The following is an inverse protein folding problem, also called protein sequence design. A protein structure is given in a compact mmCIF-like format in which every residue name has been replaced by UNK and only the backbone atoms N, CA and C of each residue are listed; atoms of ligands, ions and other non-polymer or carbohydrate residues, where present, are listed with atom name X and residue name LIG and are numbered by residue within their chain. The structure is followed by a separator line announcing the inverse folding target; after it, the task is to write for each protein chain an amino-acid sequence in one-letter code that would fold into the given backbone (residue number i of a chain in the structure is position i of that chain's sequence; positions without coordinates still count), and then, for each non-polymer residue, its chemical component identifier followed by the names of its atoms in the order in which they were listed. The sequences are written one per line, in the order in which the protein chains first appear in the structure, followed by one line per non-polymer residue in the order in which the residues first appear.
data_IF_048985043286
#
_entry.id   IF_048985043286
#
_cell.length_a   1.000
_cell.length_b   1.000
_cell.length_c   1.000
_cell.angle_alpha   90.00
_cell.angle_beta   90.00
_cell.angle_gamma   90.00
#
_symmetry.space_group_name_H-M   'P 1'
#
loop_
_entity.id
_entity.type
_entity.pdbx_description
1 polymer ?
#
# COMPACT_ATOMS: atom_id res chain seq x y z
N UNK A 1 -2.15 -9.42 -50.65
CA UNK A 1 -1.08 -8.73 -50.99
C UNK A 1 -1.13 -7.37 -49.95
N UNK A 2 -1.88 -6.64 -49.60
CA UNK A 2 -1.99 -5.54 -48.78
C UNK A 2 -1.55 -5.97 -46.84
N UNK A 3 -2.28 -7.40 -46.77
CA UNK A 3 -2.47 -7.58 -45.00
C UNK A 3 -1.07 -8.25 -45.13
N UNK A 4 -0.48 -8.57 -45.72
CA UNK A 4 0.79 -9.00 -45.29
C UNK A 4 2.10 -8.01 -45.14
N UNK A 5 1.79 -7.05 -45.93
CA UNK A 5 3.06 -6.00 -45.58
C UNK A 5 2.87 -5.19 -44.15
N UNK A 6 1.52 -4.86 -43.44
CA UNK A 6 1.10 -4.59 -42.38
C UNK A 6 1.49 -5.48 -41.58
N UNK A 7 1.89 -6.59 -41.52
CA UNK A 7 2.14 -7.31 -40.24
C UNK A 7 3.39 -7.43 -40.10
N UNK A 8 4.46 -7.32 -41.92
CA UNK A 8 5.74 -7.07 -41.58
C UNK A 8 6.16 -5.63 -40.83
N UNK A 9 6.02 -4.91 -41.22
CA UNK A 9 5.90 -3.45 -40.24
C UNK A 9 5.93 -3.24 -39.15
N UNK A 10 4.83 -4.20 -38.21
CA UNK A 10 4.58 -4.03 -37.02
C UNK A 10 5.41 -4.63 -36.65
N UNK A 11 6.07 -6.19 -36.80
CA UNK A 11 6.94 -6.56 -36.33
C UNK A 11 8.60 -6.63 -36.31
N UNK A 12 8.69 -4.84 -37.39
CA UNK A 12 9.49 -4.35 -37.47
C UNK A 12 10.12 -3.36 -36.66
N UNK A 13 8.57 -2.33 -36.38
CA UNK A 13 8.88 -1.38 -35.38
C UNK A 13 8.93 -2.47 -34.24
N UNK A 14 8.69 -3.34 -33.64
CA UNK A 14 8.77 -4.25 -32.03
C UNK A 14 9.98 -3.96 -32.19
N UNK A 15 10.67 -4.91 -33.23
CA UNK A 15 12.16 -5.07 -33.06
C UNK A 15 12.94 -3.68 -33.14
N UNK A 16 12.94 -2.78 -33.58
CA UNK A 16 13.64 -1.32 -33.54
C UNK A 16 13.34 -0.79 -32.64
N UNK A 17 12.34 -1.04 -31.12
CA UNK A 17 11.78 -0.50 -30.12
C UNK A 17 12.81 -1.18 -29.21
N UNK A 18 13.01 -2.80 -29.45
CA UNK A 18 13.67 -3.63 -28.42
C UNK A 18 15.04 -3.36 -28.59
N UNK A 19 15.91 -3.25 -29.85
CA UNK A 19 17.23 -2.37 -30.00
C UNK A 19 17.51 -1.64 -29.66
N UNK A 20 16.73 -0.23 -30.06
CA UNK A 20 16.84 0.81 -28.94
C UNK A 20 16.95 1.16 -27.55
N UNK A 21 16.63 0.18 -26.87
CA UNK A 21 16.42 0.08 -25.89
C UNK A 21 17.69 -0.28 -25.01
N UNK A 22 18.52 -1.44 -25.87
CA UNK A 22 19.73 -2.15 -25.89
C UNK A 22 20.70 -1.19 -25.25
N UNK A 23 21.02 -0.03 -26.25
CA UNK A 23 21.78 1.20 -25.82
C UNK A 23 22.48 2.41 -24.74
N UNK A 24 21.63 2.15 -23.80
CA UNK A 24 21.91 3.21 -22.39
C UNK A 24 22.48 1.81 -21.73
N UNK A 25 23.90 2.50 -21.78
CA UNK A 25 24.77 1.54 -20.86
C UNK A 25 24.27 1.99 -19.22
N UNK A 26 23.21 1.85 -18.99
CA UNK A 26 22.52 1.97 -17.53
C UNK A 26 23.84 0.85 -16.70
N UNK A 27 24.86 1.39 -15.97
CA UNK A 27 25.93 1.31 -15.31
C UNK A 27 25.10 1.55 -13.57
N UNK A 28 23.79 0.57 -13.78
CA UNK A 28 22.93 0.51 -12.90
C UNK A 28 24.06 -0.42 -11.92
N UNK A 29 24.73 -0.13 -11.09
CA UNK A 29 25.30 -1.10 -9.59
C UNK A 29 24.30 -2.05 -8.85
N UNK A 30 23.93 -3.13 -9.58
CA UNK A 30 23.34 -4.07 -8.97
C UNK A 30 23.67 -4.35 -8.01
N UNK A 31 22.69 -3.10 -6.98
CA UNK A 31 23.26 -3.58 -5.44
C UNK A 31 22.34 -5.12 -5.09
N UNK A 32 23.39 -5.65 -4.30
CA UNK A 32 23.09 -6.91 -3.99
C UNK A 32 22.20 -6.89 -3.26
N UNK A 33 20.36 -6.82 -3.48
CA UNK A 33 20.11 -7.33 -2.20
C UNK A 33 19.88 -8.32 -1.73
N UNK A 34 19.85 -8.10 -0.08
CA UNK A 34 19.74 -9.10 1.08
C UNK A 34 18.36 -8.92 2.14
N UNK A 35 17.61 -10.37 1.79
CA UNK A 35 17.08 -10.49 2.67
C UNK A 35 17.34 -11.07 4.24
N UNK A 36 17.13 -10.54 5.62
CA UNK A 36 17.43 -10.73 6.39
C UNK A 36 16.16 -10.89 7.65
N UNK A 37 16.32 -12.17 8.33
CA UNK A 37 15.37 -12.29 9.14
C UNK A 37 15.58 -11.83 10.79
N UNK A 38 16.65 -11.44 11.12
CA UNK A 38 17.90 -10.99 12.08
C UNK A 38 17.41 -9.46 12.73
N UNK A 39 16.19 -9.35 13.08
CA UNK A 39 15.95 -7.77 13.60
C UNK A 39 16.73 -7.21 14.33
N UNK A 40 17.65 -8.20 15.45
CA UNK A 40 18.76 -7.36 16.03
C UNK A 40 19.50 -7.19 15.54
N UNK A 41 19.52 -6.85 14.43
CA UNK A 41 21.29 -7.00 13.54
C UNK A 41 21.23 -5.80 12.80
N UNK A 42 19.71 -5.33 12.89
CA UNK A 42 19.74 -3.81 11.88
C UNK A 42 20.55 -2.58 12.98
N UNK A 43 21.31 -2.11 12.04
CA UNK A 43 22.14 -0.87 13.18
C UNK A 43 21.34 0.05 12.69
N UNK A 44 20.85 0.94 14.72
CA UNK A 44 20.07 2.02 14.37
C UNK A 44 20.88 3.19 14.08
N UNK A 45 21.89 3.21 13.54
CA UNK A 45 22.86 3.95 13.29
C UNK A 45 22.42 4.58 11.96
N UNK A 46 22.28 3.64 11.10
CA UNK A 46 21.87 4.03 9.92
C UNK A 46 20.27 4.00 9.47
N UNK A 47 19.38 3.28 10.29
CA UNK A 47 18.48 2.49 10.27
C UNK A 47 17.58 3.26 11.74
N UNK A 48 17.91 4.87 11.91
CA UNK A 48 17.02 4.81 13.27
C UNK A 48 15.48 4.54 13.48
N UNK A 49 15.28 4.33 14.61
CA UNK A 49 13.77 3.55 15.23
C UNK A 49 13.24 2.10 14.62
N UNK A 50 13.51 1.95 13.46
CA UNK A 50 13.05 1.00 12.85
C UNK A 50 13.00 -0.10 13.54
N UNK A 51 14.29 -0.60 14.33
CA UNK A 51 14.10 -1.93 14.70
C UNK A 51 13.55 -1.50 16.22
N UNK A 52 13.44 -0.30 16.99
CA UNK A 52 12.61 -0.72 18.04
C UNK A 52 10.96 -0.61 17.69
N UNK A 53 10.31 0.11 16.59
CA UNK A 53 8.98 -0.34 15.77
C UNK A 53 8.48 -1.73 15.58
N UNK A 54 9.80 -2.09 15.01
CA UNK A 54 9.49 -3.79 15.02
C UNK A 54 9.66 -4.47 16.07
N UNK A 55 10.10 -4.65 16.78
CA UNK A 55 10.11 -5.02 18.29
C UNK A 55 9.26 -5.04 19.15
N UNK A 56 8.49 -3.59 18.85
CA UNK A 56 7.00 -3.17 19.59
C UNK A 56 5.93 -3.83 18.91
N UNK A 57 5.78 -4.10 17.60
CA UNK A 57 4.65 -5.12 16.89
C UNK A 57 5.04 -6.22 17.66
N UNK A 58 5.99 -7.03 17.42
CA UNK A 58 6.53 -8.25 17.48
C UNK A 58 6.23 -8.67 19.41
N UNK A 59 6.42 -7.25 20.15
CA UNK A 59 5.77 -8.15 21.67
C UNK A 59 4.46 -8.02 21.83
N UNK A 60 3.68 -6.95 20.93
CA UNK A 60 2.23 -7.07 20.68
C UNK A 60 1.12 -7.89 20.01
N UNK A 61 2.36 -8.45 18.97
CA UNK A 61 1.08 -10.17 18.24
C UNK A 61 2.74 -11.10 17.90
N UNK A 62 2.42 -11.79 18.87
CA UNK A 62 3.87 -12.77 19.09
C UNK A 62 3.66 -13.63 18.12
N UNK A 63 2.84 -14.01 17.34
CA UNK A 63 2.53 -14.95 15.72
C UNK A 63 3.42 -13.79 15.03
N UNK A 64 3.34 -13.00 14.74
CA UNK A 64 3.72 -12.19 13.65
C UNK A 64 5.55 -12.28 13.43
N UNK A 65 5.49 -12.24 12.45
CA UNK A 65 7.28 -12.50 11.65
C UNK A 65 7.75 -11.59 10.75
N UNK A 66 9.27 -10.88 10.99
CA UNK A 66 9.65 -9.69 10.41
C UNK A 66 10.78 -10.40 9.57
N UNK A 67 10.87 -9.95 8.41
CA UNK A 67 11.87 -9.77 7.70
C UNK A 67 12.60 -8.29 7.43
N UNK A 68 13.36 -7.95 7.35
CA UNK A 68 14.31 -6.97 6.35
C UNK A 68 14.84 -6.80 5.09
N UNK A 69 14.33 -6.29 4.35
CA UNK A 69 15.25 -6.48 2.55
C UNK A 69 15.70 -5.29 2.68
N UNK A 70 17.18 -5.23 2.49
CA UNK A 70 18.08 -4.37 2.23
C UNK A 70 18.07 -4.55 1.28
N UNK A 71 17.65 -3.06 0.56
CA UNK A 71 17.30 -3.10 -1.09
C UNK A 71 18.24 -2.41 -1.43
N UNK A 72 19.35 -2.02 -1.43
CA UNK A 72 20.78 -1.73 -1.96
C UNK A 72 20.68 0.24 -2.68
N UNK A 73 19.60 0.21 -2.77
CA UNK A 73 18.92 1.23 -3.42
C UNK A 73 19.42 2.61 -2.54
N UNK A 74 20.28 4.00 -2.78
CA UNK A 74 20.21 4.98 -2.71
C UNK A 74 18.69 5.91 -2.27
N UNK A 75 18.45 6.26 -1.40
CA UNK A 75 17.22 6.93 -0.76
C UNK A 75 16.72 7.89 -1.91
N UNK A 76 17.73 8.66 -1.87
CA UNK A 76 17.38 10.16 -2.76
C UNK A 76 17.44 10.14 -4.12
N UNK A 77 18.18 9.11 -4.99
CA UNK A 77 17.95 8.26 -6.03
C UNK A 77 16.59 7.40 -6.59
N UNK A 78 15.58 6.90 -5.29
CA UNK A 78 14.54 6.24 -5.45
C UNK A 78 13.41 7.50 -5.57
N UNK A 79 13.64 8.36 -4.60
CA UNK A 79 12.46 9.68 -4.74
C UNK A 79 12.56 10.14 -6.04
N UNK A 80 13.53 10.59 -6.42
CA UNK A 80 14.24 11.64 -8.14
C UNK A 80 12.73 10.30 -8.78
N UNK A 81 13.37 9.01 -9.22
CA UNK A 81 12.65 8.07 -9.42
C UNK A 81 11.16 8.16 -9.63
N UNK A 82 10.60 8.16 -8.25
CA UNK A 82 9.33 8.20 -7.87
C UNK A 82 9.11 9.01 -7.94
N UNK A 83 9.56 10.46 -8.54
CA UNK A 83 8.86 11.96 -8.44
C UNK A 83 8.74 11.81 -10.60
N UNK A 84 9.40 11.13 -11.14
CA UNK A 84 8.95 11.31 -11.99
C UNK A 84 6.93 11.68 -12.69
N UNK A 85 7.01 12.21 -13.23
CA UNK A 85 5.97 12.94 -13.88
C UNK A 85 4.84 11.91 -14.12
N UNK A 86 3.80 11.56 -13.26
CA UNK A 86 3.06 10.56 -13.78
C UNK A 86 3.17 9.13 -13.22
N UNK A 87 4.24 8.95 -12.58
CA UNK A 87 4.62 8.12 -11.84
C UNK A 87 3.77 7.40 -10.51
N UNK A 88 3.80 8.42 -9.57
CA UNK A 88 3.15 8.45 -8.45
C UNK A 88 1.93 9.60 -8.58
N UNK A 89 0.76 9.48 -8.61
CA UNK A 89 -0.61 10.35 -8.59
C UNK A 89 -1.54 9.83 -7.42
N UNK A 90 -2.25 10.92 -7.51
CA UNK A 90 -3.68 11.25 -6.09
C UNK A 90 -4.98 11.51 -7.34
N UNK A 91 -6.01 11.07 -6.45
CA UNK A 91 -6.99 11.27 -7.00
C UNK A 91 -7.55 12.55 -6.70
N UNK A 92 -8.05 13.67 -7.87
CA UNK A 92 -8.46 15.32 -7.26
C UNK A 92 -9.90 15.18 -6.33
N UNK A 93 -10.20 14.30 -6.21
CA UNK A 93 -11.33 13.65 -4.78
C UNK A 93 -10.96 13.12 -4.04
N UNK A 94 -9.96 13.22 -3.47
CA UNK A 94 -10.01 12.70 -2.48
C UNK A 94 -9.16 14.13 -1.55
N UNK A 95 -10.37 14.31 -0.46
CA UNK A 95 -10.49 15.94 -0.06
C UNK A 95 -8.97 16.19 0.71
N UNK A 96 -8.67 14.58 1.68
CA UNK A 96 -7.78 14.99 2.31
C UNK A 96 -6.70 15.17 2.10
N UNK A 97 -6.28 15.43 0.42
CA UNK A 97 -4.94 15.66 0.17
C UNK A 97 -5.09 16.57 -1.11
N UNK A 98 -4.04 17.46 -0.16
CA UNK A 98 -4.51 18.72 -0.94
C UNK A 98 -3.11 19.88 -0.56
N UNK A 99 -2.40 20.71 -1.05
CA UNK A 99 -1.40 21.73 -0.38
C UNK A 99 -0.01 21.30 -0.98
N UNK A 100 0.33 21.04 0.18
CA UNK A 100 2.08 20.06 0.40
C UNK A 100 1.78 18.31 -0.78
N UNK A 101 1.08 18.43 -0.82
CA UNK A 101 0.90 16.61 -1.40
C UNK A 101 1.13 16.60 -2.95
N UNK A 102 0.47 18.10 -3.34
CA UNK A 102 0.80 17.85 -4.82
C UNK A 102 2.11 18.14 -5.32
N UNK A 103 2.34 18.01 -6.45
CA UNK A 103 3.45 18.22 -7.17
C UNK A 103 3.09 19.89 -7.92
N UNK A 104 3.84 20.80 -7.49
CA UNK A 104 3.54 22.34 -7.47
C UNK A 104 4.06 22.14 -9.07
N UNK A 105 5.20 22.20 -9.70
CA UNK A 105 5.12 22.07 -11.45
C UNK A 105 3.96 21.49 -11.80
N UNK A 106 3.57 20.08 -11.68
CA UNK A 106 2.20 19.82 -12.37
C UNK A 106 0.96 20.60 -12.17
N UNK A 107 0.89 21.52 -10.89
CA UNK A 107 -0.13 21.64 -10.48
C UNK A 107 -0.17 23.43 -11.28
N UNK A 108 1.09 24.32 -11.41
CA UNK A 108 1.29 25.02 -12.19
C UNK A 108 0.75 25.05 -13.20
N UNK A 109 1.53 24.18 -14.16
CA UNK A 109 0.93 23.84 -15.50
C UNK A 109 -0.05 22.87 -15.75
N UNK A 110 -1.17 23.10 -14.77
CA UNK A 110 -2.22 22.09 -15.00
C UNK A 110 -2.40 20.95 -15.47
N UNK A 111 -1.45 20.16 -15.31
CA UNK A 111 -0.96 18.92 -15.48
C UNK A 111 -1.94 17.76 -15.13
N UNK A 112 -2.94 17.14 -15.54
CA UNK A 112 -3.37 15.77 -15.08
C UNK A 112 -3.53 14.74 -15.65
N UNK A 113 -4.05 13.49 -15.14
CA UNK A 113 -3.79 12.18 -15.76
C UNK A 113 -5.36 11.52 -16.13
N UNK A 114 -5.41 10.81 -16.78
CA UNK A 114 -7.09 9.62 -16.47
C UNK A 114 -7.96 10.73 -16.48
N UNK A 115 -8.12 11.52 -17.72
CA UNK A 115 -9.36 12.35 -18.07
C UNK A 115 -9.35 13.58 -16.94
N UNK A 116 -8.28 14.09 -16.40
CA UNK A 116 -8.38 15.34 -15.22
C UNK A 116 -8.57 14.26 -13.82
N UNK A 117 -8.95 12.91 -13.27
CA UNK A 117 -9.41 12.43 -12.45
C UNK A 117 -7.70 12.72 -11.38
N UNK A 118 -6.70 12.43 -12.10
CA UNK A 118 -5.36 12.10 -11.09
C UNK A 118 -4.32 13.34 -11.20
N UNK A 119 -3.87 13.53 -10.31
CA UNK A 119 -2.80 14.34 -10.09
C UNK A 119 -1.82 14.04 -9.32
N UNK A 120 -0.26 14.74 -10.29
CA UNK A 120 0.93 14.10 -9.63
C UNK A 120 0.93 13.97 -8.06
N UNK A 121 1.84 13.31 -7.48
CA UNK A 121 2.30 14.01 -5.79
C UNK A 121 3.53 13.94 -5.82
N UNK A 122 3.75 15.41 -4.90
CA UNK A 122 5.11 15.86 -4.53
C UNK A 122 6.42 14.88 -4.03
N UNK A 123 7.33 14.97 -3.64
CA UNK A 123 8.42 14.52 -3.48
C UNK A 123 8.48 13.84 -1.64
N UNK A 124 7.83 14.85 -1.09
CA UNK A 124 7.42 15.04 0.18
C UNK A 124 6.25 13.38 0.44
N UNK A 125 5.31 13.71 -0.12
CA UNK A 125 4.29 12.96 -0.36
C UNK A 125 4.85 11.21 -0.71
N UNK A 126 5.68 11.34 -1.73
CA UNK A 126 6.17 10.39 -2.10
C UNK A 126 7.19 9.63 -0.80
N UNK A 127 8.01 10.67 -0.30
CA UNK A 127 8.56 10.38 0.79
C UNK A 127 8.29 9.79 2.11
N UNK A 128 7.13 10.39 2.36
CA UNK A 128 6.30 9.75 3.32
C UNK A 128 6.15 8.51 3.12
N UNK A 129 5.34 8.18 2.03
CA UNK A 129 4.32 6.88 1.50
C UNK A 129 5.54 5.73 1.56
N UNK A 130 7.06 6.54 0.98
CA UNK A 130 7.84 5.28 1.05
C UNK A 130 8.65 4.73 2.43
N UNK A 131 8.79 5.86 3.38
CA UNK A 131 9.25 5.43 4.74
C UNK A 131 8.77 4.40 5.54
N UNK A 132 8.88 3.58 5.66
CA UNK A 132 8.60 2.34 6.35
C UNK A 132 7.85 2.83 7.99
N UNK A 133 8.74 3.76 8.39
CA UNK A 133 8.70 4.14 9.70
C UNK A 133 7.19 4.84 9.80
N UNK A 134 6.52 5.17 8.75
CA UNK A 134 5.44 5.76 8.33
C UNK A 134 4.65 4.76 8.41
N UNK A 135 4.65 3.78 8.96
CA UNK A 135 3.68 2.54 8.42
C UNK A 135 4.14 1.37 9.38
N UNK A 136 5.15 1.55 10.25
CA UNK A 136 4.92 0.51 11.06
C UNK A 136 4.50 0.51 12.01
N UNK A 137 3.20 0.22 12.19
CA UNK A 137 2.17 0.65 12.90
C UNK A 137 0.82 -0.52 12.63
N UNK A 138 0.28 -0.47 13.54
CA UNK A 138 -0.66 -1.89 13.81
C UNK A 138 -1.55 -1.76 12.48
N UNK A 139 -2.25 -0.79 12.45
CA UNK A 139 -3.29 0.06 11.55
C UNK A 139 -2.53 -0.04 9.61
N UNK A 140 -1.29 0.25 9.26
CA UNK A 140 -0.71 0.06 8.21
C UNK A 140 0.04 -0.70 7.89
N UNK A 141 0.75 -1.76 8.79
CA UNK A 141 1.72 -2.88 8.77
C UNK A 141 1.39 -3.85 7.77
N UNK A 142 0.16 -4.28 6.99
CA UNK A 142 -0.15 -5.20 6.77
C UNK A 142 0.15 -4.32 4.94
N UNK A 143 0.15 -3.81 4.34
CA UNK A 143 0.91 -3.04 3.50
C UNK A 143 2.47 -3.99 3.10
N UNK A 144 3.29 -4.31 3.90
CA UNK A 144 4.40 -5.29 4.02
C UNK A 144 4.38 -6.47 4.43
N UNK A 145 3.30 -6.88 4.24
CA UNK A 145 2.67 -8.37 4.35
C UNK A 145 3.30 -9.31 3.25
N UNK A 146 3.99 -10.53 3.39
CA UNK A 146 4.86 -11.33 2.40
C UNK A 146 3.44 -11.60 1.78
N UNK A 147 3.50 -11.89 0.69
CA UNK A 147 2.72 -12.39 -0.37
C UNK A 147 2.85 -13.80 -0.85
N UNK A 148 3.84 -14.00 -0.81
CA UNK A 148 4.15 -15.19 -1.29
C UNK A 148 4.27 -15.95 -0.48
N UNK A 149 4.83 -17.80 -0.52
CA UNK A 149 4.15 -18.70 0.14
C UNK A 149 5.19 -18.90 1.35
N UNK A 150 5.09 -18.68 3.16
CA UNK A 150 6.08 -18.68 3.45
C UNK A 150 6.17 -20.35 3.94
N UNK A 151 6.84 -21.23 3.21
CA UNK A 151 6.90 -23.05 3.70
C UNK A 151 7.37 -22.94 5.50
N UNK A 152 7.76 -21.98 6.40
CA UNK A 152 8.09 -22.02 7.78
C UNK A 152 6.43 -21.80 8.72
N UNK A 153 5.40 -21.77 7.41
CA UNK A 153 3.79 -21.15 7.77
C UNK A 153 3.07 -22.55 7.71
N UNK A 154 2.04 -22.63 8.77
CA UNK A 154 1.31 -23.72 8.54
C UNK A 154 -0.26 -23.06 8.13
N UNK A 155 -0.87 -23.14 7.21
CA UNK A 155 -1.97 -22.48 6.45
C UNK A 155 -3.57 -23.13 6.91
N UNK A 156 -4.16 -22.31 7.84
CA UNK A 156 -5.08 -22.96 8.69
C UNK A 156 -6.48 -22.80 7.61
N UNK A 157 -7.05 -23.95 6.87
CA UNK A 157 -8.13 -23.89 5.99
C UNK A 157 -9.06 -23.20 6.69
N UNK A 158 -9.62 -22.95 8.08
CA UNK A 158 -10.20 -22.81 8.70
C UNK A 158 -10.63 -21.11 8.62
N UNK A 159 -9.56 -20.40 8.41
CA UNK A 159 -9.32 -18.76 8.11
C UNK A 159 -9.68 -18.74 6.43
N UNK A 160 -9.45 -18.97 5.93
CA UNK A 160 -10.14 -18.94 4.50
C UNK A 160 -11.34 -19.40 4.74
N UNK A 161 -12.05 -20.25 5.13
CA UNK A 161 -13.30 -20.55 4.83
C UNK A 161 -14.12 -19.39 5.95
N UNK A 162 -13.55 -18.99 6.98
CA UNK A 162 -13.87 -17.67 7.72
C UNK A 162 -13.80 -16.25 6.65
N UNK A 163 -13.33 -16.36 6.29
CA UNK A 163 -13.52 -15.09 5.13
C UNK A 163 -14.22 -15.52 4.04
N UNK A 164 -14.37 -16.50 3.32
CA UNK A 164 -15.30 -16.23 2.40
C UNK A 164 -16.61 -17.45 2.56
N UNK A 165 -17.13 -17.56 4.08
CA UNK A 165 -18.31 -17.83 4.39
C UNK A 165 -19.15 -17.15 4.34
N UNK A 166 -20.43 -17.21 3.61
CA UNK A 166 -21.77 -16.35 4.07
C UNK A 166 -21.49 -14.72 2.70
N UNK A 167 -20.48 -15.54 1.58
CA UNK A 167 -19.62 -14.77 0.68
C UNK A 167 -20.97 -15.09 -0.78
N UNK A 168 -20.35 -15.18 -2.08
CA UNK A 168 -20.82 -15.54 -2.94
C UNK A 168 -20.52 -16.41 -3.79
N UNK A 169 -19.42 -16.88 -2.86
CA UNK A 169 -18.55 -17.98 -2.91
C UNK A 169 -18.82 -19.86 -2.05
N UNK A 170 -19.93 -19.26 -1.46
CA UNK A 170 -20.56 -19.98 -0.45
C UNK A 170 -22.36 -20.65 -0.89
N UNK A 171 -21.48 -21.32 -1.81
CA UNK A 171 -22.69 -22.09 -2.61
C UNK A 171 -23.54 -23.02 -2.57
N UNK A 172 -22.73 -24.23 -1.50
CA UNK A 172 -22.63 -25.39 -1.55
C UNK A 172 -21.47 -25.69 -1.72
N UNK A 173 -20.62 -25.42 -2.68
CA UNK A 173 -18.78 -25.74 -2.78
C UNK A 173 -17.59 -25.46 -2.13
N UNK A 174 -18.21 -24.28 -1.48
CA UNK A 174 -17.49 -23.35 -0.60
C UNK A 174 -15.83 -24.53 0.21
N UNK A 175 -15.79 -25.49 0.47
CA UNK A 175 -14.62 -26.60 0.78
C UNK A 175 -13.75 -27.04 -0.52
N UNK A 176 -14.31 -27.11 -0.90
CA UNK A 176 -13.71 -27.34 -3.05
C UNK A 176 -13.11 -26.25 -3.14
N UNK A 177 -13.56 -24.92 -2.71
CA UNK A 177 -12.83 -23.74 -3.45
C UNK A 177 -11.82 -23.37 -2.85
N UNK A 178 -11.99 -23.66 -1.76
CA UNK A 178 -10.94 -23.31 -0.82
C UNK A 178 -9.57 -24.66 -0.64
N UNK A 179 -9.76 -25.30 -1.38
CA UNK A 179 -8.91 -27.01 -1.44
C UNK A 179 -8.46 -26.49 -2.82
N UNK A 180 -9.10 -25.85 -3.47
CA UNK A 180 -8.45 -24.87 -4.73
C UNK A 180 -7.41 -24.45 -4.38
N UNK A 181 -7.84 -23.19 -4.37
CA UNK A 181 -6.94 -21.78 -3.30
C UNK A 181 -5.73 -21.77 -3.02
N UNK A 182 -5.97 -22.90 -1.57
CA UNK A 182 -4.59 -23.78 -1.22
C UNK A 182 -3.53 -24.33 -1.72
N UNK A 183 -4.39 -25.64 -3.02
CA UNK A 183 -3.32 -26.06 -3.38
C UNK A 183 -2.99 -25.14 -4.77
N UNK A 184 -3.78 -24.66 -5.15
CA UNK A 184 -2.56 -23.62 -6.08
C UNK A 184 -1.69 -22.67 -5.82
N UNK A 185 -2.22 -21.88 -4.36
CA UNK A 185 -1.49 -21.29 -3.93
C UNK A 185 0.26 -21.80 -3.24
N UNK A 186 0.16 -23.02 -2.95
CA UNK A 186 1.29 -23.74 -2.80
C UNK A 186 1.65 -23.93 -4.05
N UNK A 187 1.54 -24.42 -5.33
CA UNK A 187 1.82 -24.55 -6.84
C UNK A 187 2.75 -23.45 -6.83
N UNK A 188 2.47 -22.00 -6.83
CA UNK A 188 2.40 -20.90 -7.16
C UNK A 188 3.38 -20.00 -6.35
N UNK A 189 3.79 -20.70 -4.99
CA UNK A 189 4.35 -19.95 -3.95
C UNK A 189 4.02 -18.86 -4.00
N UNK A 190 2.23 -18.69 -3.39
CA UNK A 190 1.47 -17.73 -3.42
C UNK A 190 0.68 -17.69 -1.79
N UNK A 191 0.52 -16.84 -0.35
CA UNK A 191 -0.36 -16.83 0.05
C UNK A 191 -1.41 -16.80 0.63
N UNK A 192 -2.40 -17.86 0.71
CA UNK A 192 -3.91 -18.30 0.28
C UNK A 192 -4.28 -17.57 1.15
N UNK A 193 -3.92 -16.93 2.67
CA UNK A 193 -5.18 -16.17 2.95
C UNK A 193 -4.86 -14.33 1.95
N UNK A 194 -3.78 -14.72 1.77
CA UNK A 194 -4.02 -12.86 0.87
C UNK A 194 -5.08 -13.11 -0.41
N UNK A 195 -5.01 -14.41 -1.39
CA UNK A 195 -5.91 -14.29 -2.13
C UNK A 195 -7.58 -14.73 -1.80
N UNK A 196 -7.65 -15.25 -0.61
CA UNK A 196 -8.95 -15.20 0.28
C UNK A 196 -9.49 -13.79 -0.06
N UNK A 197 -8.58 -12.70 0.63
CA UNK A 197 -8.81 -11.56 0.92
C UNK A 197 -9.00 -10.71 -0.14
N UNK A 198 -8.06 -10.75 -1.45
CA UNK A 198 -7.80 -10.26 -2.27
C UNK A 198 -9.30 -10.53 -3.30
N UNK A 199 -10.11 -11.72 -3.34
CA UNK A 199 -11.28 -12.02 -4.02
C UNK A 199 -12.34 -11.12 -3.09
N UNK A 200 -12.12 -10.73 -2.07
CA UNK A 200 -13.48 -10.22 -1.02
C UNK A 200 -13.04 -8.66 -1.57
N UNK A 201 -12.00 -8.12 -1.81
CA UNK A 201 -11.80 -6.69 -2.11
C UNK A 201 -11.88 -6.60 -3.50
N UNK A 202 -11.74 -7.51 -4.16
CA UNK A 202 -12.12 -7.32 -5.51
C UNK A 202 -13.96 -7.32 -5.55
N UNK A 203 -14.57 -8.09 -5.17
CA UNK A 203 -15.81 -8.48 -6.03
C UNK A 203 -17.14 -8.55 -4.43
N UNK A 204 -16.53 -7.85 -3.45
CA UNK A 204 -17.40 -7.79 -1.94
C UNK A 204 -17.31 -9.38 -1.59
N UNK A 205 -18.52 -8.72 -0.82
CA UNK A 205 -19.58 -10.17 -0.21
C UNK A 205 -20.47 -10.56 -0.98
N UNK A 206 -20.91 -10.19 -1.67
CA UNK A 206 -21.94 -10.09 -2.51
C UNK A 206 -21.82 -10.67 -4.14
N UNK A 207 -20.62 -10.76 -4.45
CA UNK A 207 -19.94 -10.56 -5.87
C UNK A 207 -20.12 -9.62 -6.52
N UNK A 208 -19.84 -8.94 -7.28
CA UNK A 208 -19.83 -7.46 -8.44
C UNK A 208 -20.14 -8.08 -9.50
N UNK A 209 -20.30 -6.87 -10.46
CA UNK A 209 -20.87 -7.32 -12.39
C UNK A 209 -19.63 -8.57 -12.73
N UNK A 210 -18.88 -8.33 -12.19
CA UNK A 210 -17.42 -9.39 -13.47
C UNK A 210 -17.76 -10.60 -12.60
N UNK A 211 -18.21 -10.64 -11.20
CA UNK A 211 -17.90 -12.28 -10.51
C UNK A 211 -18.29 -13.57 -12.05
N UNK A 212 -20.06 -13.13 -12.43
CA UNK A 212 -20.90 -14.17 -13.59
C UNK A 212 -21.06 -13.54 -14.21
N UNK A 213 -20.55 -13.78 -15.46
CA UNK A 213 -21.18 -13.05 -16.89
C UNK A 213 -21.52 -14.44 -18.04
N UNK A 214 -22.83 -13.65 -18.06
CA UNK A 214 -23.36 -14.31 -19.00
C UNK A 214 -23.39 -13.88 -20.59
N UNK A 215 -22.87 -16.07 -21.62
CA UNK A 215 -22.96 -14.76 -22.77
C UNK A 215 -23.67 -16.26 -23.69
N UNK A 216 -24.13 -15.46 -24.08
CA UNK A 216 -25.20 -16.54 -25.37
C UNK A 216 -24.70 -16.70 -26.95
N UNK A 217 -24.53 -17.36 -27.47
CA UNK A 217 -24.10 -17.68 -29.02
C UNK A 217 -24.96 -18.74 -29.45
N UNK A 218 -25.46 -18.94 -30.53
CA UNK A 218 -25.99 -19.25 -31.74
C UNK A 218 -27.29 -20.67 -30.57
N UNK A 219 -27.80 -19.81 -29.72
CA UNK A 219 -28.68 -20.55 -28.79
C UNK A 219 -28.31 -20.94 -27.11
N UNK A 220 -26.84 -21.12 -27.34
CA UNK A 220 -25.71 -21.97 -25.97
C UNK A 220 -25.54 -20.86 -25.11
N UNK A 221 -26.14 -20.71 -24.12
CA UNK A 221 -25.69 -19.73 -23.15
C UNK A 221 -24.67 -21.04 -22.05
N UNK A 222 -23.12 -20.13 -21.78
CA UNK A 222 -22.35 -20.18 -21.15
C UNK A 222 -22.31 -18.87 -20.12
N UNK A 223 -22.01 -19.26 -19.17
CA UNK A 223 -21.16 -18.52 -17.71
C UNK A 223 -19.71 -18.32 -17.53
N UNK A 224 -19.65 -17.34 -17.59
CA UNK A 224 -17.65 -16.93 -16.82
C UNK A 224 -17.54 -16.25 -16.13
N UNK A 225 -16.45 -16.55 -15.33
CA UNK A 225 -16.14 -16.11 -13.89
C UNK A 225 -14.87 -15.03 -13.97
N UNK A 226 -15.00 -13.69 -13.61
CA UNK A 226 -13.83 -13.11 -13.72
C UNK A 226 -13.35 -12.59 -11.84
N UNK A 227 -13.42 -13.19 -10.80
CA UNK A 227 -13.20 -12.94 -9.49
C UNK A 227 -12.38 -12.34 -9.03
N UNK A 228 -11.14 -12.04 -9.72
CA UNK A 228 -10.02 -10.83 -9.72
C UNK A 228 -9.83 -9.80 -10.47
N UNK A 229 -10.97 -9.26 -10.93
CA UNK A 229 -11.24 -8.25 -12.17
C UNK A 229 -10.25 -8.10 -13.10
N UNK A 230 -9.51 -9.20 -13.16
CA UNK A 230 -8.44 -8.71 -14.75
C UNK A 230 -9.02 -8.56 -15.52
N UNK A 231 -8.46 -7.78 -16.23
CA UNK A 231 -8.45 -6.62 -17.42
C UNK A 231 -9.85 -5.95 -17.80
N UNK A 232 -10.98 -6.33 -16.09
CA UNK A 232 -11.92 -5.19 -15.85
C UNK A 232 -11.72 -3.93 -16.13
N UNK A 233 -11.69 -3.52 -16.87
CA UNK A 233 -10.82 -1.93 -17.35
C UNK A 233 -12.28 -1.12 -18.61
N UNK A 234 -12.22 -0.02 -18.18
CA UNK A 234 -13.00 1.08 -18.78
C UNK A 234 -13.82 2.30 -18.47
N UNK A 235 -14.66 2.93 -19.10
CA UNK A 235 -15.02 4.14 -18.80
C UNK A 235 -16.22 4.09 -17.95
N UNK A 236 -17.06 2.81 -18.10
CA UNK A 236 -18.27 2.26 -18.03
C UNK A 236 -18.78 1.18 -17.30
N UNK A 237 -19.56 0.76 -16.84
CA UNK A 237 -19.46 -0.77 -16.19
C UNK A 237 -19.73 -1.25 -17.31
N UNK A 238 -20.37 -1.32 -18.60
CA UNK A 238 -20.85 -2.37 -19.47
C UNK A 238 -19.33 -2.19 -20.17
N UNK A 239 -18.52 -1.69 -20.61
CA UNK A 239 -17.40 -1.68 -20.76
C UNK A 239 -16.33 -2.61 -20.29
N UNK A 240 -16.13 -2.11 -18.76
CA UNK A 240 -15.71 -2.70 -17.75
C UNK A 240 -15.94 -4.48 -17.90
N UNK A 241 -17.09 -4.54 -17.85
CA UNK A 241 -17.86 -5.99 -17.67
C UNK A 241 -17.47 -6.75 -18.99
N UNK A 242 -17.96 -6.08 -20.18
CA UNK A 242 -17.29 -6.50 -21.44
C UNK A 242 -15.58 -7.09 -21.52
N UNK A 243 -15.08 -6.53 -21.15
CA UNK A 243 -13.61 -6.26 -21.17
C UNK A 243 -13.14 -7.47 -20.34
N UNK A 244 -14.10 -7.82 -19.31
CA UNK A 244 -13.90 -8.82 -17.99
C UNK A 244 -14.32 -10.00 -18.82
N UNK A 245 -15.43 -9.86 -19.58
CA UNK A 245 -15.69 -11.43 -20.47
C UNK A 245 -15.08 -11.94 -21.49
N UNK A 246 -14.67 -11.20 -22.35
CA UNK A 246 -13.65 -10.78 -23.08
C UNK A 246 -12.35 -12.06 -22.79
N UNK A 247 -11.62 -11.03 -21.78
CA UNK A 247 -10.63 -11.77 -21.16
C UNK A 247 -11.12 -13.48 -20.19
N UNK A 248 -12.32 -13.50 -20.08
CA UNK A 248 -12.28 -14.92 -18.88
C UNK A 248 -12.55 -15.82 -20.33
N UNK A 249 -13.03 -15.71 -21.28
CA UNK A 249 -13.75 -16.44 -22.34
C UNK A 249 -12.59 -16.97 -22.81
N UNK A 250 -11.41 -16.19 -23.28
CA UNK A 250 -10.05 -16.09 -23.90
C UNK A 250 -9.36 -17.23 -22.94
N UNK A 251 -9.25 -17.12 -21.50
CA UNK A 251 -8.47 -17.99 -20.62
C UNK A 251 -9.74 -19.25 -20.66
N UNK A 252 -10.46 -19.03 -20.94
CA UNK A 252 -11.93 -20.39 -20.48
C UNK A 252 -12.28 -20.39 -19.16
N UNK A 253 -12.65 -19.57 -18.44
CA UNK A 253 -13.07 -19.35 -17.18
C UNK A 253 -14.26 -19.85 -17.01
N UNK A 254 -14.86 -20.97 -17.79
CA UNK A 254 -16.34 -20.94 -17.13
C UNK A 254 -16.73 -21.98 -16.01
N UNK A 255 -16.03 -21.67 -15.66
CA UNK A 255 -16.43 -22.42 -14.17
C UNK A 255 -15.59 -21.95 -12.74
N UNK A 256 -15.91 -21.61 -11.39
CA UNK A 256 -15.16 -20.81 -10.50
C UNK A 256 -13.67 -21.57 -10.50
N UNK A 257 -13.42 -22.95 -10.22
CA UNK A 257 -12.53 -23.10 -9.80
C UNK A 257 -11.41 -22.99 -10.99
N UNK A 258 -11.87 -23.02 -12.79
CA UNK A 258 -10.83 -22.37 -13.28
C UNK A 258 -10.15 -20.84 -13.32
N UNK A 259 -11.47 -20.19 -12.95
CA UNK A 259 -11.25 -18.73 -12.54
C UNK A 259 -9.86 -18.81 -11.05
N UNK A 260 -10.85 -19.31 -10.31
CA UNK A 260 -9.26 -19.41 -9.51
C UNK A 260 -8.20 -19.85 -9.50
N UNK A 261 -7.82 -20.90 -10.14
CA UNK A 261 -6.81 -21.56 -10.33
C UNK A 261 -6.01 -20.77 -11.74
N UNK A 262 -7.14 -19.57 -12.52
CA UNK A 262 -5.76 -18.78 -13.25
C UNK A 262 -5.47 -17.75 -13.11
N UNK A 263 -6.30 -17.09 -11.78
CA UNK A 263 -6.27 -16.20 -10.96
C UNK A 263 -5.35 -16.02 -9.93
N UNK A 264 -5.02 -17.16 -9.53
CA UNK A 264 -3.80 -17.12 -8.76
C UNK A 264 -2.34 -17.43 -9.75
N UNK A 265 -2.50 -17.72 -10.55
CA UNK A 265 -1.68 -17.87 -12.04
C UNK A 265 -1.12 -16.29 -12.28
N UNK A 266 -2.35 -15.92 -12.60
CA UNK A 266 -1.72 -14.50 -12.83
C UNK A 266 -1.54 -13.32 -11.51
N UNK A 267 -1.75 -13.69 -10.54
CA UNK A 267 -1.18 -12.83 -9.28
C UNK A 267 0.77 -13.27 -9.42
N UNK A 268 0.40 -14.76 -9.06
CA UNK A 268 1.90 -15.38 -8.96
C UNK A 268 2.78 -14.70 -10.03
N UNK A 269 2.45 -14.83 -11.25
CA UNK A 269 3.26 -14.70 -12.76
C UNK A 269 3.19 -13.25 -12.61
N UNK A 270 2.49 -12.37 -12.40
CA UNK A 270 2.65 -10.43 -12.68
C UNK A 270 3.86 -9.95 -11.56
N UNK A 271 3.48 -10.55 -10.54
CA UNK A 271 4.62 -9.26 -8.95
C UNK A 271 5.09 -10.26 -8.14
N UNK A 272 4.44 -11.26 -7.68
CA UNK A 272 5.47 -12.32 -6.81
C UNK A 272 6.25 -13.14 -7.11
N UNK A 273 6.20 -13.77 -8.54
CA UNK A 273 7.17 -14.31 -8.69
C UNK A 273 8.80 -13.54 -9.66
N UNK A 274 8.21 -11.98 -8.99
CA UNK A 274 9.44 -11.39 -9.36
C UNK A 274 10.27 -10.44 -8.53
N UNK A 275 9.52 -11.17 -7.30
CA UNK A 275 9.64 -10.36 -5.39
C UNK A 275 9.50 -9.09 -5.64
N UNK A 276 8.11 -9.38 -6.25
CA UNK A 276 7.27 -8.36 -5.79
C UNK A 276 6.27 -8.53 -4.81
N UNK A 277 6.66 -9.31 -3.86
CA UNK A 277 5.55 -9.93 -2.97
C UNK A 277 5.54 -9.31 -1.94
N UNK A 278 4.97 -8.03 -1.67
CA UNK A 278 4.09 -7.20 -0.40
C UNK A 278 3.21 -6.42 -1.27
N UNK A 279 2.62 -5.73 -1.08
CA UNK A 279 1.55 -4.91 -1.45
C UNK A 279 2.12 -3.36 -1.99
N UNK A 280 3.33 -3.28 -0.78
CA UNK A 280 4.70 -1.99 -1.01
C UNK A 280 5.13 -2.26 -2.25
N UNK A 281 6.25 -3.45 -2.24
CA UNK A 281 6.76 -3.54 -3.69
C UNK A 281 6.28 -3.60 -4.83
N UNK A 282 4.42 -4.13 -4.87
CA UNK A 282 3.83 -3.79 -6.62
C UNK A 282 3.73 -2.31 -6.62
N UNK A 283 3.22 -1.82 -5.39
CA UNK A 283 3.34 -0.05 -5.14
C UNK A 283 5.07 0.42 -6.26
N UNK A 284 5.86 0.29 -5.65
CA UNK A 284 6.89 0.68 -5.19
C UNK A 284 7.81 -0.34 -6.09
N UNK A 285 8.36 -0.20 -7.24
CA UNK A 285 9.27 -1.39 -8.06
C UNK A 285 10.73 -1.08 -7.84
N UNK A 286 10.97 -1.54 -6.60
CA UNK A 286 12.42 -1.19 -5.64
C UNK A 286 12.59 -2.38 -5.96
N UNK A 287 12.65 -3.57 -6.54
CA UNK A 287 12.85 -5.00 -6.63
C UNK A 287 13.20 -5.59 -7.77
N UNK A 288 13.95 -6.27 -8.15
CA UNK A 288 14.70 -6.66 -9.62
C UNK A 288 15.24 -5.67 -10.35
N UNK A 289 15.51 -6.79 -11.70
CA UNK A 289 16.06 -5.67 -13.13
C UNK A 289 15.30 -4.56 -13.38
N UNK A 290 14.25 -4.45 -12.95
CA UNK A 290 13.13 -3.45 -13.82
C UNK A 290 13.04 -1.98 -12.74
N UNK A 291 13.71 -2.37 -11.71
CA UNK A 291 13.44 -0.81 -11.04
C UNK A 291 12.33 0.58 -11.16
N UNK A 292 11.64 0.72 -10.20
CA UNK A 292 10.38 1.86 -10.88
C UNK A 292 9.44 1.95 -12.32
N UNK A 293 10.05 0.89 -13.12
CA UNK A 293 8.97 0.64 -14.32
C UNK A 293 7.72 -0.73 -14.17
N UNK A 294 7.74 -1.31 -12.99
CA UNK A 294 6.79 -2.18 -12.62
C UNK A 294 5.80 -2.13 -11.48
N UNK A 295 5.35 -0.93 -11.48
CA UNK A 295 4.11 -0.73 -10.99
C UNK A 295 2.81 -1.16 -10.93
N UNK A 296 2.03 -1.84 -10.13
CA UNK A 296 0.46 -2.22 -9.92
C UNK A 296 0.11 -0.92 -10.21
N UNK A 297 -0.07 -0.27 -9.80
CA UNK A 297 -1.00 1.25 -9.81
C UNK A 297 -0.23 2.10 -9.84
N UNK A 298 -0.86 3.84 -10.25
CA UNK A 298 -0.06 4.89 -9.94
C UNK A 298 -0.63 5.46 -8.95
N UNK A 299 -1.64 5.13 -7.94
CA UNK A 299 -2.18 5.82 -6.99
C UNK A 299 -0.76 5.55 -5.87
N UNK A 300 -0.38 6.58 -5.16
CA UNK A 300 0.57 6.66 -4.08
C UNK A 300 0.43 6.06 -3.19
N UNK A 301 -1.03 5.81 -2.52
CA UNK A 301 -1.83 5.28 -1.62
C UNK A 301 -2.21 3.93 -1.74
N UNK A 302 -2.09 3.40 -2.49
CA UNK A 302 -2.32 1.67 -3.56
C UNK A 302 -1.96 0.56 -2.18
N UNK A 303 -0.53 1.07 -1.87
CA UNK A 303 -0.10 0.07 -0.67
C UNK A 303 -0.96 -0.10 1.05
N UNK A 304 -1.08 1.12 1.02
CA UNK A 304 -1.46 1.57 2.09
C UNK A 304 -2.89 0.57 2.34
N UNK A 305 -3.73 1.83 1.47
CA UNK A 305 -4.79 1.24 1.32
C UNK A 305 -5.25 -0.05 0.81
N UNK A 306 -4.90 -1.10 0.33
CA UNK A 306 -5.04 -2.35 -0.25
C UNK A 306 -4.27 -2.93 1.25
N UNK A 307 -3.21 -2.93 2.17
CA UNK A 307 -3.29 -3.53 3.21
C UNK A 307 -3.84 -3.11 4.61
N UNK A 308 -4.72 -2.08 4.43
CA UNK A 308 -5.80 -1.99 5.51
C UNK A 308 -7.24 -2.75 4.99
N UNK A 309 -7.21 -3.16 3.68
CA UNK A 309 -8.61 -3.32 3.90
C UNK A 309 -8.54 -4.83 3.97
N UNK A 310 -7.08 -5.34 3.63
CA UNK A 310 -7.13 -7.05 3.73
C UNK A 310 -6.86 -6.91 5.56
N UNK A 311 -6.34 -6.00 6.24
CA UNK A 311 -5.96 -6.18 7.67
C UNK A 311 -7.53 -6.20 8.38
N UNK A 312 -8.96 -5.16 7.82
CA UNK A 312 -9.85 -4.73 8.17
C UNK A 312 -10.99 -6.26 7.93
N UNK A 313 -10.63 -7.19 6.66
CA UNK A 313 -11.37 -8.06 6.68
C UNK A 313 -10.75 -9.47 7.54
N UNK A 314 -9.36 -9.23 7.88
CA UNK A 314 -8.80 -10.03 8.61
C UNK A 314 -9.02 -10.15 10.13
N UNK A 315 -9.52 -8.56 10.53
CA UNK A 315 -10.09 -7.99 12.08
C UNK A 315 -11.42 -8.55 12.17
N UNK A 316 -12.22 -8.84 11.22
CA UNK A 316 -13.53 -9.68 11.40
C UNK A 316 -14.02 -10.41 11.71
N UNK A 317 -12.74 -11.38 11.27
CA UNK A 317 -12.99 -12.82 11.48
C UNK A 317 -11.97 -13.12 12.72
N UNK A 318 -12.00 -12.09 13.31
CA UNK A 318 -10.61 -12.31 14.65
C UNK A 318 -9.56 -13.02 14.32
N UNK A 319 -8.87 -12.69 13.25
CA UNK A 319 -7.79 -13.31 12.10
C UNK A 319 -6.61 -12.28 12.47
N UNK A 320 -6.31 -11.77 12.98
CA UNK A 320 -5.07 -10.87 12.70
C UNK A 320 -4.12 -11.31 13.60
N UNK A 321 -4.30 -12.23 14.91
CA UNK A 321 -2.84 -12.82 15.49
C UNK A 321 -2.79 -13.99 14.85
N UNK A 322 -3.09 -14.34 13.65
CA UNK A 322 -2.19 -15.72 13.18
C UNK A 322 -0.63 -15.38 12.85
N UNK A 323 -0.16 -16.20 12.27
CA UNK A 323 1.68 -16.51 11.68
C UNK A 323 1.58 -15.80 10.41
N UNK A 324 1.63 -14.41 10.32
CA UNK A 324 1.66 -13.20 9.51
C UNK A 324 3.38 -13.03 9.22
N UNK A 325 3.79 -12.76 7.97
CA UNK A 325 5.28 -12.97 7.92
C UNK A 325 5.50 -11.47 6.90
N UNK A 326 6.19 -10.18 7.68
CA UNK A 326 6.34 -8.53 7.01
C UNK A 326 7.50 -8.54 6.40
N UNK A 327 7.76 -8.32 5.42
CA UNK A 327 9.26 -7.89 4.80
C UNK A 327 9.01 -6.28 4.71
N UNK A 328 10.21 -5.80 5.14
CA UNK A 328 10.62 -4.37 5.65
C UNK A 328 11.39 -3.78 4.49
N UNK A 329 11.07 -2.83 3.77
CA UNK A 329 12.72 -2.28 2.86
C UNK A 329 13.70 -1.38 3.89
N UNK A 330 14.47 -1.65 3.41
CA UNK A 330 15.52 -0.58 4.43
C UNK A 330 16.39 0.08 2.99
N UNK A 331 16.63 1.27 2.83
CA UNK A 331 17.65 2.17 1.77
C UNK A 331 18.68 2.78 2.27
N UNK A 332 19.72 2.63 1.39
CA UNK A 332 20.97 3.25 1.14
C UNK A 332 20.59 4.87 1.55
N UNK A 333 21.36 5.38 2.52
CA UNK A 333 21.22 6.61 2.88
C UNK A 333 19.81 7.38 3.50
N UNK A 334 18.93 6.26 4.10
CA UNK A 334 17.31 6.81 4.65
C UNK A 334 17.60 8.20 5.39
N UNK A 335 16.73 9.45 5.39
CA UNK A 335 16.50 9.79 6.68
C UNK A 335 17.03 9.75 8.29
N UNK A 336 17.60 10.64 8.94
CA UNK A 336 18.04 10.01 10.10
C UNK A 336 16.87 9.92 11.23
N UNK A 337 15.55 10.94 10.95
CA UNK A 337 13.98 10.74 11.16
C UNK A 337 13.30 10.19 10.38
N UNK A 338 11.90 10.13 10.61
CA UNK A 338 10.85 9.45 9.70
C UNK A 338 10.61 10.72 8.76
N UNK A 339 10.07 10.82 7.75
CA UNK A 339 9.68 11.88 6.79
C UNK A 339 8.84 11.90 7.53
N UNK A 340 8.45 13.55 7.12
CA UNK A 340 7.07 14.46 7.83
C UNK A 340 5.70 13.85 6.67
N UNK A 341 4.67 13.67 7.13
CA UNK A 341 3.79 13.45 6.65
C UNK A 341 3.09 15.25 5.60
N UNK A 342 3.21 15.19 4.37
CA UNK A 342 3.05 16.60 3.79
C UNK A 342 1.29 17.14 4.51
N UNK A 343 1.65 18.44 4.76
CA UNK A 343 0.48 19.88 5.25
C UNK A 343 -0.87 19.35 3.82
N UNK A 344 -1.45 19.33 4.57
CA UNK A 344 -3.08 19.36 3.66
C UNK A 344 -3.07 21.07 3.10
N UNK A 345 -2.68 21.43 4.19
CA UNK A 345 -2.50 23.55 3.66
C UNK A 345 -1.42 23.35 3.45
N UNK A 346 -1.49 25.02 1.94
CA UNK A 346 -0.30 24.97 1.36
C UNK A 346 0.87 25.44 2.44
N UNK A 347 2.07 25.34 2.85
CA UNK A 347 2.99 26.24 3.68
C UNK A 347 4.13 27.37 2.77
N UNK A 348 3.70 28.38 2.75
CA UNK A 348 4.17 29.50 1.54
C UNK A 348 5.49 29.73 2.07
N UNK A 349 6.46 28.41 1.73
CA UNK A 349 7.84 28.99 1.43
C UNK A 349 8.51 30.30 0.69
N UNK A 350 7.60 31.06 0.68
CA UNK A 350 7.99 32.49 0.42
C UNK A 350 9.02 33.15 1.01
N UNK A 351 10.44 32.37 1.29
CA UNK A 351 11.04 33.29 1.97
C UNK A 351 12.15 33.89 1.14
N UNK A 352 11.93 34.99 0.79
CA UNK A 352 12.94 35.89 -0.39
C UNK A 352 14.11 35.77 0.30
N UNK A 353 15.53 35.20 -0.11
CA UNK A 353 16.36 35.53 -0.04
C UNK A 353 16.87 37.24 -0.23
N UNK A 354 16.70 37.98 0.34
CA UNK A 354 16.77 39.46 0.67
C UNK A 354 18.23 39.48 1.54
N UNK A 355 19.89 39.69 0.74
CA UNK A 355 20.55 40.07 2.09
C UNK A 355 20.80 41.32 1.77
N UNK A 356 21.12 41.80 3.35
CA UNK A 356 21.26 43.36 3.16
C UNK A 356 21.61 43.19 4.78
N UNK A 357 22.97 43.50 4.57
CA UNK A 357 23.64 44.52 6.25
C UNK A 357 22.82 45.01 6.92
N UNK A 358 22.83 44.97 8.29
CA UNK A 358 23.37 45.63 9.12
C UNK A 358 23.14 44.71 10.77
N UNK A 359 24.45 45.48 10.80
CA UNK A 359 24.85 44.99 12.52
C UNK A 359 23.29 45.54 13.42
N UNK A 360 23.40 44.73 14.75
CA UNK A 360 23.29 44.79 15.76
C UNK A 360 23.08 43.35 16.65
N UNK A 361 23.58 43.70 17.79
CA UNK A 361 24.09 42.39 18.91
C UNK A 361 22.65 42.37 20.00
N UNK A 362 22.67 41.02 20.23
CA UNK A 362 22.11 40.54 21.27
C UNK A 362 20.65 40.62 21.20
N UNK A 363 20.40 38.79 21.17
CA UNK A 363 19.38 38.22 21.72
C UNK A 363 19.03 37.46 21.79
N UNK A 364 19.91 36.44 22.49
CA UNK A 364 19.53 34.61 22.56
C UNK A 364 18.63 34.16 23.23
N UNK A 365 17.74 33.94 21.81
CA UNK A 365 16.31 33.10 22.71
C UNK A 365 15.98 31.99 21.59
N UNK A 366 16.55 30.91 22.55
CA UNK A 366 16.45 29.92 22.07
C UNK A 366 14.92 29.86 21.33
N UNK A 367 14.54 29.62 20.81
CA UNK A 367 13.03 29.55 20.55
C UNK A 367 13.25 27.53 19.94
N UNK A 368 13.13 26.89 20.90
CA UNK A 368 12.37 25.70 21.09
C UNK A 368 11.13 25.66 20.13
N UNK A 369 11.13 25.21 18.84
CA UNK A 369 9.44 24.93 18.38
C UNK A 369 9.47 23.79 19.39
N UNK A 370 8.55 23.38 19.90
CA UNK A 370 8.00 22.80 21.02
C UNK A 370 6.96 21.56 19.42
N UNK A 371 7.11 20.49 19.04
CA UNK A 371 6.19 20.24 18.06
C UNK A 371 5.08 19.44 19.34
N UNK A 372 4.08 19.98 18.45
CA UNK A 372 2.74 19.71 19.18
C UNK A 372 1.81 18.45 18.19
N UNK A 373 1.49 17.85 18.89
CA UNK A 373 0.37 16.71 18.32
C UNK A 373 -0.60 17.72 17.94
N UNK A 374 -1.54 16.75 16.87
CA UNK A 374 -2.76 17.58 16.85
C UNK A 374 -4.07 17.22 17.45
N UNK A 375 -4.70 17.91 18.28
CA UNK A 375 -5.42 17.92 18.89
C UNK A 375 -6.61 16.90 19.03
N UNK A 376 -6.13 16.25 19.83
CA UNK A 376 -6.52 14.40 19.93
C UNK A 376 -6.01 13.17 18.99
N UNK A 377 -4.79 14.05 18.63
CA UNK A 377 -4.22 12.88 18.16
C UNK A 377 -2.52 12.68 19.29
N UNK A 378 -3.15 11.45 19.90
CA UNK A 378 -2.02 11.41 21.05
C UNK A 378 -1.14 10.38 20.43
N UNK A 379 -0.79 9.88 19.68
CA UNK A 379 0.07 8.73 19.42
C UNK A 379 1.19 9.58 17.89
N UNK A 380 0.25 10.35 17.81
CA UNK A 380 1.25 11.71 16.10
C UNK A 380 1.05 11.16 15.10
N UNK A 381 0.37 9.82 14.63
CA UNK A 381 -0.20 9.26 13.31
C UNK A 381 -0.64 10.70 12.63
N UNK A 382 -1.23 11.56 13.21
CA UNK A 382 -2.06 12.20 12.01
C UNK A 382 -3.60 11.80 11.46
N UNK A 383 -3.47 10.71 12.89
CA UNK A 383 -5.37 10.63 12.47
C UNK A 383 -5.80 10.26 14.39
N UNK A 384 -7.11 11.04 14.31
CA UNK A 384 -7.93 10.76 15.39
C UNK A 384 -8.86 9.45 15.46
N UNK A 385 -8.16 8.17 15.75
CA UNK A 385 -9.01 7.19 15.93
C UNK A 385 -8.94 6.48 17.24
N UNK A 386 -9.50 5.08 17.20
CA UNK A 386 -9.54 4.21 18.69
C UNK A 386 -8.05 3.92 19.23
N UNK A 387 -7.23 4.38 18.51
CA UNK A 387 -5.84 4.04 19.58
C UNK A 387 -5.46 5.30 20.15
N UNK A 388 -5.91 6.55 19.78
CA UNK A 388 -5.94 7.73 20.42
C UNK A 388 -6.75 7.64 21.97
N UNK A 389 -8.04 6.92 21.63
CA UNK A 389 -8.87 7.11 22.82
C UNK A 389 -7.95 5.70 23.44
N UNK A 390 -7.65 4.52 22.84
CA UNK A 390 -6.87 3.40 23.85
C UNK A 390 -6.08 4.01 24.79
N UNK A 391 -5.04 5.11 24.08
CA UNK A 391 -4.12 5.86 24.84
C UNK A 391 -4.35 6.85 26.39
N UNK A 392 -5.56 7.55 25.38
CA UNK A 392 -6.44 8.29 26.44
C UNK A 392 -6.97 7.63 28.43
N UNK A 393 -7.44 6.50 27.66
CA UNK A 393 -8.18 5.66 28.78
C UNK A 393 -7.04 4.80 29.50
N UNK A 394 -5.62 4.40 29.13
CA UNK A 394 -4.97 3.68 29.40
C UNK A 394 -3.95 4.63 30.46
N UNK A 395 -4.18 5.88 30.08
CA UNK A 395 -3.44 7.13 31.16
C UNK A 395 -4.60 7.17 31.90
N UNK A 396 -5.63 7.68 31.84
CA UNK A 396 -6.65 7.94 33.21
C UNK A 396 -6.72 6.50 33.91
N UNK A 397 -6.41 5.31 33.65
CA UNK A 397 -6.11 4.17 34.44
C UNK A 397 -4.91 4.35 35.13
N UNK A 398 -3.73 5.02 35.02
CA UNK A 398 -2.61 4.89 35.51
C UNK A 398 -1.93 4.22 34.91
N UNK A 399 -1.68 3.30 33.52
CA UNK A 399 -1.09 2.19 32.89
C UNK A 399 -0.14 2.52 32.06
N UNK A 400 -0.78 3.80 31.34
CA UNK A 400 0.58 4.55 30.55
C UNK A 400 1.13 6.07 30.83
N UNK A 401 1.84 6.30 30.65
CA UNK A 401 2.51 8.01 31.13
C UNK A 401 3.02 8.31 29.50
N UNK A 402 1.87 9.88 29.50
CA UNK A 402 2.15 10.49 28.62
C UNK A 402 3.45 11.19 28.64
N UNK A 403 3.88 11.68 27.51
CA UNK A 403 4.57 13.07 26.87
C UNK A 403 4.32 14.28 26.94
N UNK A 404 5.17 15.02 27.72
CA UNK A 404 4.10 16.55 27.32
C UNK A 404 3.33 16.81 26.31
N UNK A 405 3.78 16.86 24.82
CA UNK A 405 3.39 16.26 23.90
C UNK A 405 1.79 15.74 23.71
N UNK A 406 2.06 14.54 24.22
CA UNK A 406 1.14 14.00 24.03
C UNK A 406 -0.45 14.06 25.14
N UNK A 407 0.22 14.59 26.48
CA UNK A 407 -0.84 15.71 27.32
C UNK A 407 -1.60 17.00 26.49
N UNK A 408 -0.83 17.15 25.80
CA UNK A 408 -1.17 18.68 25.50
C UNK A 408 -2.28 18.27 24.14
N UNK A 409 -2.12 17.26 23.36
CA UNK A 409 -2.98 16.74 22.62
C UNK A 409 -3.98 15.63 23.18
N UNK A 410 -3.68 15.33 24.40
CA UNK A 410 -5.20 14.61 24.89
C UNK A 410 -6.11 15.76 25.68
N UNK A 411 -5.65 16.71 26.19
CA UNK A 411 -6.02 17.89 26.45
C UNK A 411 -7.49 18.47 25.56
N UNK A 412 -8.29 17.78 25.25
CA UNK A 412 -9.40 17.83 24.47
C UNK A 412 -10.03 19.22 24.83
N UNK A 413 -10.68 19.81 25.92
CA UNK A 413 -10.83 20.83 26.29
C UNK A 413 -10.53 21.89 27.22
N UNK A 414 -8.96 21.76 26.82
CA UNK A 414 -8.23 22.78 27.37
C UNK A 414 -8.35 23.26 28.71
N UNK A 415 -9.01 22.31 29.60
CA UNK A 415 -8.57 22.61 31.26
C UNK A 415 -7.95 22.17 32.25
N UNK A 416 -6.58 21.61 31.28
CA UNK A 416 -5.64 20.75 31.97
C UNK A 416 -5.72 20.21 32.75
N UNK A 417 -6.55 19.17 32.54
CA UNK A 417 -7.07 17.62 33.17
C UNK A 417 -6.99 17.13 32.24
N UNK A 418 -6.89 15.35 32.08
CA UNK A 418 -7.40 14.31 31.33
C UNK A 418 -7.74 13.25 31.69
N UNK A 419 -8.96 13.74 31.50
CA UNK A 419 -10.42 12.49 32.22
C UNK A 419 -11.39 11.80 31.10
N UNK A 420 -12.47 12.01 31.66
CA UNK A 420 -13.85 10.77 30.92
C UNK A 420 -14.06 12.00 29.88
N UNK A 421 -13.72 13.47 30.17
CA UNK A 421 -14.99 14.59 29.24
C UNK A 421 -13.55 14.18 27.67
N UNK A 422 -11.93 14.46 27.93
CA UNK A 422 -11.38 14.63 26.79
C UNK A 422 -11.61 12.66 26.24
N UNK A 423 -11.90 12.07 26.78
CA UNK A 423 -12.24 10.98 25.59
C UNK A 423 -13.31 11.15 25.19
N UNK A 424 -14.48 11.49 25.57
CA UNK A 424 -15.46 11.60 25.11
C UNK A 424 -15.51 12.67 24.26
N UNK A 425 -15.20 13.82 24.05
CA UNK A 425 -14.57 14.91 22.62
C UNK A 425 -13.50 14.12 21.78
N UNK A 426 -12.96 12.84 22.04
CA UNK A 426 -12.38 12.36 21.19
C UNK A 426 -13.19 11.81 20.19
N UNK A 427 -14.14 10.48 20.83
CA UNK A 427 -14.97 9.69 20.36
C UNK A 427 -15.67 10.23 19.83
N UNK A 428 -16.67 11.45 19.97
CA UNK A 428 -17.22 12.39 19.13
C UNK A 428 -16.55 12.88 18.17
N UNK A 429 -15.51 13.40 18.04
CA UNK A 429 -14.50 13.44 16.71
C UNK A 429 -14.37 12.29 15.75
N UNK A 430 -13.67 11.17 16.48
CA UNK A 430 -13.89 9.63 15.35
C UNK A 430 -15.17 9.76 14.57
N UNK A 431 -16.42 10.00 15.58
CA UNK A 431 -17.99 9.64 14.90
C UNK A 431 -18.27 10.84 13.56
N UNK A 432 -17.47 12.09 13.85
CA UNK A 432 -17.84 12.71 12.78
C UNK A 432 -17.14 13.16 11.81
N UNK A 433 -15.49 12.48 11.57
CA UNK A 433 -15.31 12.40 10.71
C UNK A 433 -15.60 10.97 9.85
#
# INVERSE_FOLDING_TARGET
MKKTKALAIILTINIIITVLWGIYPSKIFAASQKIDNQISKIDDRKYPGIKNMIENLQKNHKNWRFKVLYTGLDWNTVIEEEARHGRNLIGVNQKNYSGDWLCKDCEDNKKTYSGGNWVCVSREAISYMMDPRNSLYYEDVFQFLELSNDSTVTYDSNIIKNILKNTFLDDGKLDKYITTIINRSKEKNVNPYYIAGKIIQEQGTKGGATFKMKYTEKDKTTYYYNIFNINATGGTTSTIVSNALDWAKDKGWNTIEKCLIGGVDFIANGYISIGQDTMYFEKFDVIADTYYTHQYAQDVMYAQNQGEKLRNILERINATEYAYTFVIPLYENMPSSACKRPSTTRTNSNATNNDSDNNDKNNANNSNVEETYELGDLDGNYKIDAMDMYNIIQYILGKLKLENKQIKAADMNKDNKIDAMDMYLIIQKIKND
#
